data_IF_333082703551
#
_entry.id   IF_333082703551
#
_cell.length_a   1.000
_cell.length_b   1.000
_cell.length_c   1.000
_cell.angle_alpha   90.00
_cell.angle_beta   90.00
_cell.angle_gamma   90.00
#
_symmetry.space_group_name_H-M   'P 1'
#
loop_
_entity.id
_entity.type
_entity.pdbx_description
1 polymer ?
#
# COMPACT_ATOMS: atom_id res chain seq x y z
N UNK A 1 5.49 -5.07 0.79
CA UNK A 1 6.31 -3.89 0.47
C UNK A 1 7.17 -4.18 -1.04
N UNK A 2 8.28 -4.94 -0.93
CA UNK A 2 9.03 -5.58 -1.67
C UNK A 2 8.52 -5.42 -3.44
N UNK A 3 7.37 -7.05 -2.89
CA UNK A 3 6.76 -7.09 -4.36
C UNK A 3 5.52 -6.34 -4.68
N UNK A 4 4.87 -5.27 -3.84
CA UNK A 4 4.02 -4.22 -4.08
C UNK A 4 5.35 -3.02 -5.19
N UNK A 5 6.85 -2.77 -4.49
CA UNK A 5 7.34 -1.35 -5.26
C UNK A 5 7.92 -2.09 -6.28
N UNK A 6 8.41 -3.72 -6.48
CA UNK A 6 8.68 -4.23 -7.89
C UNK A 6 7.37 -4.13 -8.66
N UNK A 7 6.32 -3.89 -8.78
CA UNK A 7 5.03 -3.78 -9.07
C UNK A 7 5.15 -2.29 -9.99
N UNK A 8 5.21 -1.34 -8.53
CA UNK A 8 5.42 0.15 -9.36
C UNK A 8 6.68 0.48 -10.23
N UNK A 9 7.87 -0.18 -9.76
CA UNK A 9 9.12 -0.11 -10.90
C UNK A 9 8.66 -0.92 -12.11
N UNK A 10 8.17 -1.76 -12.36
CA UNK A 10 7.44 -2.53 -13.45
C UNK A 10 6.43 -1.18 -14.55
N UNK A 11 5.49 -0.62 -13.60
CA UNK A 11 4.60 0.14 -14.19
C UNK A 11 5.45 1.37 -14.62
N UNK A 12 5.99 1.80 -13.45
CA UNK A 12 6.77 3.25 -13.97
C UNK A 12 7.73 2.74 -15.72
N UNK A 13 8.06 1.48 -15.58
CA UNK A 13 8.86 1.47 -17.03
C UNK A 13 7.86 1.59 -17.61
N UNK A 14 6.61 0.62 -17.70
CA UNK A 14 5.57 0.98 -18.75
C UNK A 14 5.24 2.82 -19.17
N UNK A 15 5.39 2.91 -18.05
CA UNK A 15 4.32 4.46 -18.51
C UNK A 15 5.23 5.33 -19.18
N UNK A 16 6.96 4.86 -19.05
CA UNK A 16 8.09 5.47 -19.54
C UNK A 16 8.20 5.34 -20.91
N UNK A 17 7.62 3.92 -21.40
CA UNK A 17 7.43 3.47 -22.75
C UNK A 17 6.58 4.47 -23.41
N UNK A 18 5.05 4.33 -22.76
CA UNK A 18 4.08 4.81 -23.56
C UNK A 18 4.21 6.20 -23.95
N UNK A 19 4.98 7.11 -22.93
CA UNK A 19 5.26 8.13 -23.40
C UNK A 19 6.11 8.83 -23.55
N UNK A 20 7.01 8.00 -23.39
CA UNK A 20 8.60 8.31 -24.16
C UNK A 20 8.39 8.07 -25.85
N UNK A 21 7.56 7.43 -26.70
CA UNK A 21 7.21 7.44 -27.62
C UNK A 21 6.60 8.83 -28.20
N UNK A 22 6.23 9.65 -27.43
CA UNK A 22 5.32 10.70 -28.00
C UNK A 22 6.31 12.03 -27.93
N UNK A 23 6.81 11.91 -26.70
CA UNK A 23 7.76 13.06 -25.87
C UNK A 23 8.46 12.42 -25.10
N UNK A 24 9.82 12.72 -24.87
CA UNK A 24 10.66 13.11 -24.07
C UNK A 24 10.42 14.11 -22.29
N UNK A 25 9.87 14.78 -22.19
CA UNK A 25 9.79 15.86 -21.74
C UNK A 25 8.91 15.49 -20.65
N UNK A 26 7.21 14.90 -21.69
CA UNK A 26 6.44 14.19 -20.85
C UNK A 26 6.67 13.06 -20.34
N UNK A 27 7.59 12.33 -20.81
CA UNK A 27 7.99 10.96 -20.05
C UNK A 27 8.53 11.49 -18.90
N UNK A 28 9.49 12.24 -18.85
CA UNK A 28 10.04 12.74 -17.30
C UNK A 28 9.50 12.98 -16.41
N UNK A 29 8.42 14.31 -16.97
CA UNK A 29 7.08 14.66 -15.96
C UNK A 29 6.28 13.83 -15.24
N UNK A 30 5.89 12.68 -16.29
CA UNK A 30 5.42 11.63 -15.66
C UNK A 30 5.82 10.93 -14.78
N UNK A 31 7.67 10.72 -15.24
CA UNK A 31 7.97 9.84 -13.81
C UNK A 31 8.10 10.41 -12.64
N UNK A 32 8.32 11.78 -12.70
CA UNK A 32 9.04 12.80 -11.50
C UNK A 32 7.44 12.57 -10.69
N UNK A 33 6.60 12.54 -11.22
CA UNK A 33 4.74 12.64 -10.59
C UNK A 33 4.74 11.52 -9.93
N UNK A 34 5.16 10.52 -10.24
CA UNK A 34 4.80 9.36 -10.29
C UNK A 34 5.50 8.76 -8.87
N UNK A 35 6.96 9.09 -9.24
CA UNK A 35 7.60 8.76 -8.15
C UNK A 35 7.31 9.61 -6.93
N UNK A 36 6.63 10.48 -6.55
CA UNK A 36 6.01 11.50 -5.68
C UNK A 36 4.46 11.02 -5.28
N UNK A 37 3.82 9.96 -6.05
CA UNK A 37 2.37 9.46 -5.87
C UNK A 37 2.28 8.10 -5.71
N UNK A 38 2.18 7.29 -7.35
CA UNK A 38 2.35 6.50 -7.10
C UNK A 38 3.23 5.37 -6.87
N UNK A 39 4.73 5.57 -6.58
CA UNK A 39 5.48 4.75 -5.84
C UNK A 39 5.38 4.79 -4.21
N UNK A 40 5.17 6.07 -3.61
CA UNK A 40 4.22 5.63 -1.87
C UNK A 40 2.98 5.50 -1.69
N UNK A 41 1.96 5.08 -2.77
CA UNK A 41 1.07 4.62 -2.90
C UNK A 41 1.01 2.83 -2.73
N UNK A 42 1.80 2.49 -3.56
CA UNK A 42 2.59 0.89 -3.76
C UNK A 42 2.91 0.55 -2.27
N UNK A 43 3.69 1.85 -1.89
CA UNK A 43 4.25 0.96 -0.66
C UNK A 43 3.30 1.06 0.51
N UNK A 44 2.45 2.10 0.32
CA UNK A 44 0.87 1.77 1.72
C UNK A 44 0.06 0.45 1.43
N UNK A 45 0.22 0.16 0.24
CA UNK A 45 -1.01 -1.20 -0.45
C UNK A 45 0.29 -2.42 -0.01
N UNK A 46 1.28 -1.89 0.00
CA UNK A 46 2.05 -3.17 0.56
C UNK A 46 2.05 -3.64 1.98
N UNK A 47 2.10 -2.47 2.93
CA UNK A 47 2.56 -2.47 4.27
C UNK A 47 0.73 -3.26 4.31
N UNK A 48 -0.13 -2.92 4.00
CA UNK A 48 -2.21 -2.92 4.18
C UNK A 48 -2.09 -4.60 3.35
N UNK A 49 -1.72 -5.08 2.36
CA UNK A 49 -0.93 -6.66 2.16
C UNK A 49 -0.43 -6.78 3.76
N UNK A 50 0.67 -6.64 3.65
CA UNK A 50 1.22 -6.96 5.14
C UNK A 50 1.20 -7.69 6.66
N UNK A 51 -0.31 -6.28 6.90
CA UNK A 51 -0.59 -6.46 7.97
C UNK A 51 -2.11 -7.56 7.83
N UNK A 52 -2.80 -7.62 6.55
CA UNK A 52 -3.58 -8.69 6.41
C UNK A 52 -2.96 -10.36 6.82
N UNK A 53 -1.84 -10.38 5.83
CA UNK A 53 -0.91 -11.85 6.31
C UNK A 53 -0.41 -11.95 6.94
N UNK A 54 0.40 -10.49 7.89
CA UNK A 54 0.21 -11.25 9.75
C UNK A 54 -0.84 -11.06 10.49
N UNK A 55 -1.65 -10.66 10.05
CA UNK A 55 -3.18 -11.68 11.07
C UNK A 55 -3.88 -12.76 10.80
N UNK A 56 -3.37 -13.36 9.62
CA UNK A 56 -3.53 -14.74 9.37
C UNK A 56 -2.79 -15.73 9.48
N UNK A 57 -1.34 -15.19 9.85
CA UNK A 57 0.00 -16.16 10.04
C UNK A 57 -0.34 -16.25 11.68
N UNK A 58 -0.12 -15.17 12.37
CA UNK A 58 0.15 -14.90 14.07
C UNK A 58 -0.96 -14.69 14.69
N UNK A 59 -2.03 -14.71 13.86
CA UNK A 59 -3.69 -14.83 15.40
C UNK A 59 -4.17 -15.94 15.78
N UNK A 60 -4.07 -16.48 16.54
CA UNK A 60 -4.87 -17.81 17.09
C UNK A 60 -5.87 -18.49 16.24
N UNK A 61 -7.12 -17.48 15.70
CA UNK A 61 -8.03 -17.55 15.16
C UNK A 61 -7.61 -16.99 13.85
N UNK A 62 -7.19 -18.39 12.95
CA UNK A 62 -6.54 -18.34 11.09
C UNK A 62 -7.90 -18.34 10.78
N UNK A 63 -8.12 -17.02 9.96
CA UNK A 63 -9.35 -16.87 9.29
C UNK A 63 -8.84 -16.68 7.35
N UNK A 64 -9.22 -17.36 6.83
CA UNK A 64 -8.83 -17.28 5.34
C UNK A 64 -9.15 -15.59 4.44
N UNK A 65 -10.18 -15.60 5.42
CA UNK A 65 -10.74 -13.99 5.00
C UNK A 65 -9.58 -12.85 5.40
N UNK A 66 -8.98 -13.28 6.18
CA UNK A 66 -7.40 -12.42 6.06
C UNK A 66 -6.47 -12.35 4.63
N UNK A 67 -6.26 -13.29 4.33
CA UNK A 67 -5.85 -13.77 2.91
C UNK A 67 -6.48 -13.26 1.87
N UNK A 68 -7.89 -13.49 1.78
CA UNK A 68 -8.85 -12.72 0.40
C UNK A 68 -8.76 -10.84 0.60
N UNK A 69 -8.67 -10.18 2.30
CA UNK A 69 -8.69 -9.11 2.92
C UNK A 69 -7.61 -8.24 2.28
N UNK A 70 -6.26 -9.00 2.35
CA UNK A 70 -4.24 -9.25 1.86
C UNK A 70 -4.28 -8.80 0.40
N UNK A 71 -5.35 -9.10 -0.58
CA UNK A 71 -5.55 -9.21 -2.09
C UNK A 71 -6.63 -7.78 -2.46
N UNK A 72 -7.61 -8.15 -1.74
CA UNK A 72 -8.76 -6.99 -2.45
C UNK A 72 -8.83 -6.05 -1.78
N UNK A 73 -8.00 -5.94 -0.93
CA UNK A 73 -7.66 -3.95 -0.38
C UNK A 73 -7.38 -3.71 -0.72
N UNK A 74 -5.69 -3.85 -0.90
CA UNK A 74 -4.71 -2.92 -1.92
C UNK A 74 -5.05 -2.93 -3.41
N UNK A 75 -5.69 -3.78 -4.07
CA UNK A 75 -6.05 -3.63 -5.53
C UNK A 75 -7.57 -3.06 -5.60
N UNK A 76 -8.31 -2.97 -4.88
CA UNK A 76 -9.80 -1.75 -4.42
C UNK A 76 -8.86 -0.19 -4.22
N UNK A 77 -8.09 0.22 -3.31
CA UNK A 77 -7.35 1.33 -3.33
C UNK A 77 -6.44 1.45 -4.60
N UNK A 78 -5.26 0.64 -5.35
CA UNK A 78 -4.54 0.81 -6.27
C UNK A 78 -5.67 1.64 -7.46
N UNK A 79 -6.86 0.55 -7.78
CA UNK A 79 -7.57 1.19 -8.62
C UNK A 79 -8.25 2.35 -8.26
N UNK A 80 -8.52 2.60 -6.89
CA UNK A 80 -9.45 4.35 -6.97
C UNK A 80 -8.07 5.05 -7.28
N UNK A 81 -7.22 4.80 -7.09
CA UNK A 81 -5.95 5.48 -7.04
C UNK A 81 -6.03 6.10 -9.00
N UNK A 82 -5.75 5.05 -9.57
CA UNK A 82 -5.65 4.75 -11.10
C UNK A 82 -7.14 5.67 -11.74
N UNK A 83 -8.28 5.20 -11.23
CA UNK A 83 -9.31 6.18 -11.42
C UNK A 83 -9.60 7.51 -11.13
N UNK A 84 -8.46 7.92 -9.85
CA UNK A 84 -8.87 9.63 -9.41
C UNK A 84 -7.98 10.05 -10.80
N UNK A 85 -6.78 9.23 -10.91
CA UNK A 85 -6.00 10.08 -12.03
C UNK A 85 -6.40 9.89 -13.44
N UNK A 86 -7.22 9.40 -13.70
CA UNK A 86 -7.52 9.06 -15.20
C UNK A 86 -8.92 9.91 -15.74
N UNK A 87 -9.64 9.95 -14.60
CA UNK A 87 -11.10 11.08 -13.79
C UNK A 87 -10.72 12.93 -14.57
N UNK A 88 -10.53 13.21 -15.35
CA UNK A 88 -10.24 14.74 -16.14
C UNK A 88 -11.50 15.15 -15.33
N UNK A 89 -12.64 14.97 -14.52
CA UNK A 89 -13.16 15.59 -14.15
C UNK A 89 -12.63 16.12 -12.14
N UNK A 90 -12.17 15.23 -11.79
CA UNK A 90 -11.46 15.18 -10.91
C UNK A 90 -10.37 16.07 -9.96
N UNK A 91 -10.67 17.37 -9.10
CA UNK A 91 -9.16 18.07 -8.96
C UNK A 91 -8.33 16.93 -8.33
N UNK A 92 -6.82 17.62 -8.91
CA UNK A 92 -5.91 16.64 -8.72
C UNK A 92 -5.49 16.66 -6.78
N UNK A 93 -6.21 17.82 -6.21
CA UNK A 93 -5.64 18.22 -5.03
C UNK A 93 -6.74 16.49 -4.22
N UNK A 94 -7.36 15.97 -4.91
CA UNK A 94 -8.08 14.81 -4.36
C UNK A 94 -7.71 13.73 -4.32
N UNK A 95 -6.13 13.34 -5.58
CA UNK A 95 -4.80 12.86 -4.74
C UNK A 95 -4.07 12.65 -3.64
N UNK A 96 -4.25 13.85 -3.27
CA UNK A 96 -3.42 14.21 -2.05
C UNK A 96 -4.59 14.00 -0.53
N UNK A 97 -4.76 14.33 -0.99
CA UNK A 97 -6.54 13.98 -0.03
C UNK A 97 -6.19 11.95 0.47
N UNK A 98 -6.47 11.62 -1.23
CA UNK A 98 -6.09 9.92 -0.81
C UNK A 98 -5.07 9.81 -0.24
N UNK A 99 -4.22 10.35 -0.98
CA UNK A 99 -2.72 9.68 -0.02
C UNK A 99 -2.43 9.78 1.41
N UNK A 100 -3.36 10.67 1.81
CA UNK A 100 -3.18 11.48 3.61
C UNK A 100 -3.78 10.51 4.03
N UNK A 101 -4.98 9.75 3.78
CA UNK A 101 -5.89 8.75 3.85
C UNK A 101 -4.94 7.70 4.07
N UNK A 102 -4.81 7.49 2.86
CA UNK A 102 -4.17 5.77 3.07
C UNK A 102 -2.68 6.39 3.89
N UNK A 103 -2.07 7.15 4.52
CA UNK A 103 -0.93 7.03 4.68
C UNK A 103 -0.88 7.25 6.32
N UNK A 104 -2.34 7.47 6.83
CA UNK A 104 -2.80 7.81 8.18
C UNK A 104 -3.15 5.97 8.44
N UNK A 105 -4.13 5.43 7.23
CA UNK A 105 -4.62 4.52 7.57
C UNK A 105 -3.15 3.12 7.46
N UNK A 106 -2.17 3.19 7.06
CA UNK A 106 -0.96 2.89 7.28
C UNK A 106 -0.56 2.95 8.13
N UNK A 107 -0.40 4.20 9.20
CA UNK A 107 0.00 4.45 10.62
C UNK A 107 -1.03 3.44 11.60
N UNK A 108 -2.29 3.60 11.39
CA UNK A 108 -3.29 2.72 12.11
C UNK A 108 -2.67 1.17 12.09
N UNK A 109 -2.59 0.69 11.03
CA UNK A 109 -2.43 -0.70 10.89
C UNK A 109 -0.84 -1.18 11.44
N UNK A 110 0.06 -0.37 11.64
CA UNK A 110 1.12 -0.28 11.91
C UNK A 110 1.14 -0.31 13.09
N UNK A 111 1.01 0.30 14.07
CA UNK A 111 0.39 0.80 15.34
C UNK A 111 -0.51 -0.32 15.83
N UNK A 112 -1.41 -0.85 15.42
CA UNK A 112 -2.26 -1.94 15.89
C UNK A 112 -1.35 -3.10 16.03
N UNK A 113 -0.73 -3.62 14.89
CA UNK A 113 0.13 -4.70 14.91
C UNK A 113 1.36 -5.11 15.90
N UNK A 114 2.16 -3.60 16.25
CA UNK A 114 3.14 -3.53 16.89
C UNK A 114 2.18 -3.52 18.58
N UNK A 115 1.17 -3.47 18.79
CA UNK A 115 0.18 -3.49 20.32
C UNK A 115 0.27 -4.94 20.18
N UNK A 116 -0.24 -5.48 19.02
CA UNK A 116 -0.44 -6.98 19.07
C UNK A 116 0.45 -8.09 19.46
N UNK A 117 1.72 -7.61 18.90
CA UNK A 117 3.04 -8.13 19.61
C UNK A 117 3.61 -7.91 20.64
N UNK A 118 3.28 -6.86 21.34
CA UNK A 118 4.01 -6.92 23.11
C UNK A 118 2.88 -7.33 23.43
N UNK A 119 1.70 -7.18 23.68
CA UNK A 119 1.33 -8.34 24.49
C UNK A 119 1.08 -9.44 24.36
N UNK A 120 1.40 -9.97 23.03
CA UNK A 120 1.92 -11.69 22.96
C UNK A 120 3.03 -11.78 23.55
N UNK A 121 4.16 -10.89 23.43
CA UNK A 121 5.16 -11.09 24.47
C UNK A 121 5.42 -10.75 25.75
N UNK A 122 4.90 -9.86 26.29
CA UNK A 122 4.40 -10.26 28.14
C UNK A 122 3.76 -11.64 28.26
N UNK A 123 2.67 -11.56 27.30
CA UNK A 123 2.11 -13.03 28.25
C UNK A 123 2.86 -14.63 27.99
N UNK A 124 3.85 -14.30 27.03
CA UNK A 124 4.77 -15.68 26.91
C UNK A 124 5.69 -15.07 28.37
N UNK A 125 6.30 -14.08 28.44
CA UNK A 125 7.13 -14.10 29.58
C UNK A 125 6.08 -14.34 31.08
N UNK A 126 4.86 -14.00 31.14
CA UNK A 126 4.37 -14.25 31.91
C UNK A 126 4.09 -15.68 32.79
N UNK A 127 4.05 -16.54 31.38
CA UNK A 127 4.14 -18.03 31.33
C UNK A 127 5.50 -18.91 31.83
N UNK A 128 6.28 -18.32 31.79
CA UNK A 128 7.59 -18.72 31.83
C UNK A 128 8.00 -18.68 33.31
N UNK A 129 7.76 -17.39 33.96
CA UNK A 129 7.61 -17.20 35.38
C UNK A 129 6.82 -18.05 36.79
N UNK A 130 5.67 -19.00 36.32
CA UNK A 130 4.54 -19.44 36.52
C UNK A 130 4.91 -21.41 36.37
#
# INVERSE_FOLDING_TARGET
>A
IAASLGFAFWENLEYVYIYGEFDMEDALITVWGRAFTAVPSHAFDGVIMGFFIGKHYFRKNKSNINLVLALLVPVILHGFYDWVLMEESINSNFMFLFMAIEFGLVIYLYRSLKTDQLQKKTESEEKLYK
#
